data_IF_983671152583
#
_entry.id   IF_983671152583
#
_cell.length_a   1.000
_cell.length_b   1.000
_cell.length_c   1.000
_cell.angle_alpha   90.00
_cell.angle_beta   90.00
_cell.angle_gamma   90.00
#
_symmetry.space_group_name_H-M   'P 1'
#
loop_
_entity.id
_entity.type
_entity.pdbx_description
1 polymer ?
#
# COMPACT_ATOMS: atom_id res chain seq x y z
N UNK A 1 7.33 22.98 -5.64
CA UNK A 1 6.12 22.73 -5.06
C UNK A 1 5.55 21.31 -4.66
N UNK A 2 5.09 21.06 -3.73
CA UNK A 2 4.88 19.62 -2.59
C UNK A 2 4.47 18.90 -3.67
N UNK A 3 4.79 17.72 -3.84
CA UNK A 3 4.18 16.85 -4.62
C UNK A 3 3.12 16.18 -3.44
N UNK A 4 1.95 15.62 -4.09
CA UNK A 4 1.01 14.89 -3.57
C UNK A 4 1.63 13.62 -2.79
N UNK A 5 2.56 12.83 -3.50
CA UNK A 5 3.23 11.41 -2.78
C UNK A 5 3.73 12.26 -1.91
N UNK A 6 4.41 13.02 -1.04
CA UNK A 6 4.98 13.89 0.26
C UNK A 6 4.49 13.45 1.51
N UNK A 7 3.41 13.05 1.64
CA UNK A 7 2.57 12.28 3.00
C UNK A 7 3.00 10.82 3.09
N UNK A 8 3.50 10.42 2.00
CA UNK A 8 3.62 8.81 2.00
C UNK A 8 4.91 9.18 2.35
N UNK A 9 6.14 9.41 1.33
CA UNK A 9 7.22 9.68 1.72
C UNK A 9 7.63 9.91 2.92
N UNK A 10 7.15 11.13 3.98
CA UNK A 10 7.42 11.44 4.82
C UNK A 10 7.21 10.34 6.12
N UNK A 11 6.00 9.81 5.94
CA UNK A 11 5.34 8.39 6.82
C UNK A 11 6.58 7.29 6.65
N UNK A 12 7.19 7.20 5.55
CA UNK A 12 7.59 5.91 5.54
C UNK A 12 9.23 6.15 6.02
N UNK A 13 9.80 7.84 6.08
CA UNK A 13 11.14 8.18 6.66
C UNK A 13 10.56 8.29 8.09
N UNK A 14 9.80 8.22 8.44
CA UNK A 14 9.39 8.60 10.16
C UNK A 14 9.63 7.35 10.58
N UNK A 15 9.28 6.19 9.86
CA UNK A 15 9.59 5.14 10.56
C UNK A 15 11.32 4.20 10.57
N UNK A 16 11.29 4.25 9.43
CA UNK A 16 12.72 4.07 9.28
C UNK A 16 13.36 3.83 7.98
N UNK A 17 14.63 3.45 7.41
CA UNK A 17 15.39 3.37 6.77
C UNK A 17 14.71 2.23 5.98
N UNK A 18 13.98 1.31 6.30
CA UNK A 18 13.61 -0.15 5.49
C UNK A 18 12.23 -0.42 5.79
N UNK A 19 11.52 0.77 5.97
CA UNK A 19 10.38 1.03 5.47
C UNK A 19 9.85 1.55 4.50
N UNK A 20 8.39 1.05 4.54
CA UNK A 20 7.50 0.89 3.40
C UNK A 20 6.28 0.67 3.03
N UNK A 21 5.37 1.54 2.39
CA UNK A 21 3.83 1.77 2.51
C UNK A 21 3.32 0.31 2.31
N UNK A 22 2.38 0.45 2.97
CA UNK A 22 1.54 -1.31 3.23
C UNK A 22 0.28 -1.18 2.97
N UNK A 23 -0.53 -2.28 2.35
CA UNK A 23 -1.63 -1.84 2.30
C UNK A 23 -2.40 -1.23 1.75
N UNK A 24 -3.76 -0.97 2.41
CA UNK A 24 -4.16 0.02 2.67
C UNK A 24 -3.85 1.50 1.83
N UNK A 25 -2.56 2.14 2.32
CA UNK A 25 -2.11 3.26 1.72
C UNK A 25 -1.65 3.18 0.96
N UNK A 26 -0.94 2.27 0.11
CA UNK A 26 -0.45 1.88 -1.63
C UNK A 26 -2.00 2.16 -2.25
N UNK A 27 -2.85 1.64 -1.79
CA UNK A 27 -4.08 2.28 -2.15
C UNK A 27 -4.28 3.43 -2.56
N UNK A 28 -4.36 4.00 -1.32
CA UNK A 28 -4.47 5.84 -1.01
C UNK A 28 -3.86 6.16 -1.98
N UNK A 29 -2.17 5.94 -2.16
CA UNK A 29 -1.35 6.63 -2.43
C UNK A 29 -1.58 6.95 -3.65
N UNK A 30 -2.11 5.83 -4.77
CA UNK A 30 -2.94 5.74 -6.31
C UNK A 30 -4.39 6.57 -6.26
N UNK A 31 -4.64 6.52 -5.35
CA UNK A 31 -6.48 7.01 -5.32
C UNK A 31 -7.12 5.85 -5.66
N UNK A 32 -6.96 3.92 -5.84
CA UNK A 32 -7.22 3.00 -6.69
C UNK A 32 -8.58 2.91 -5.97
N UNK A 33 -9.25 3.21 -4.65
CA UNK A 33 -10.32 2.88 -3.86
C UNK A 33 -10.41 4.07 -2.84
N UNK A 34 -11.74 4.46 -2.36
CA UNK A 34 -11.37 5.11 -1.20
C UNK A 34 -11.16 4.39 -0.27
N UNK A 35 -10.33 4.85 0.75
CA UNK A 35 -9.84 4.17 2.05
C UNK A 35 -10.00 5.63 2.98
N UNK A 36 -9.46 5.03 4.35
CA UNK A 36 -9.41 5.69 5.46
C UNK A 36 -8.10 6.81 5.36
N UNK A 37 -8.38 8.13 5.46
CA UNK A 37 -7.41 8.89 5.11
C UNK A 37 -6.77 9.26 6.68
N UNK A 38 -7.71 8.63 7.81
CA UNK A 38 -6.62 8.95 8.94
C UNK A 38 -6.12 8.40 9.13
N UNK A 39 -5.33 7.17 8.71
CA UNK A 39 -4.23 6.41 8.98
C UNK A 39 -3.61 6.23 7.95
N UNK A 40 -2.05 5.68 8.23
CA UNK A 40 -0.72 5.72 6.97
C UNK A 40 -0.25 4.46 7.69
N UNK A 41 -0.41 3.39 6.51
CA UNK A 41 0.27 1.84 7.14
C UNK A 41 1.19 1.79 6.50
N UNK A 42 2.47 1.45 7.44
CA UNK A 42 3.81 1.60 7.12
C UNK A 42 4.13 -0.41 7.61
N UNK A 43 5.01 -0.71 6.63
CA UNK A 43 5.32 -2.26 6.99
C UNK A 43 7.06 -1.82 7.33
N UNK A 44 7.69 -2.37 8.11
CA UNK A 44 8.91 -2.32 8.32
C UNK A 44 9.43 -3.89 9.22
N UNK A 45 11.11 -4.69 8.44
CA UNK A 45 11.35 -5.73 9.19
C UNK A 45 11.88 -5.40 10.89
N UNK A 46 12.21 -4.37 11.23
CA UNK A 46 12.17 -3.96 12.45
C UNK A 46 10.88 -3.42 13.56
N UNK A 47 11.36 -3.77 15.12
CA UNK A 47 10.79 -3.27 15.44
C UNK A 47 10.99 -1.51 16.14
N UNK A 48 9.97 -1.28 15.84
CA UNK A 48 9.75 0.36 16.31
C UNK A 48 9.13 0.87 17.75
N UNK A 49 10.38 1.31 18.14
CA UNK A 49 10.02 1.79 19.70
C UNK A 49 9.98 3.33 20.00
N UNK A 50 9.86 3.88 19.07
CA UNK A 50 9.97 5.63 19.06
C UNK A 50 8.55 5.75 18.53
N UNK A 51 8.08 6.97 19.48
CA UNK A 51 7.20 7.85 18.90
C UNK A 51 6.88 8.09 17.57
N UNK A 52 5.39 7.91 16.90
CA UNK A 52 5.33 8.15 15.80
C UNK A 52 4.49 8.93 15.49
N UNK A 53 4.05 9.71 14.12
CA UNK A 53 3.13 10.49 14.05
C UNK A 53 1.81 10.32 14.17
N UNK A 54 0.65 10.45 14.64
CA UNK A 54 -0.59 10.37 15.12
C UNK A 54 -1.36 9.98 13.73
N UNK A 55 -1.83 8.34 13.41
CA UNK A 55 -2.34 7.91 12.53
C UNK A 55 -1.38 7.07 12.02
N UNK A 56 -0.33 6.56 12.06
CA UNK A 56 0.48 5.85 11.89
C UNK A 56 0.46 4.75 12.29
N UNK A 57 0.56 3.81 11.53
CA UNK A 57 0.16 2.15 11.94
C UNK A 57 1.50 1.19 11.44
N UNK A 58 2.16 0.81 12.43
CA UNK A 58 3.54 0.16 11.44
C UNK A 58 3.00 -1.57 11.66
N UNK A 59 3.48 -1.80 10.72
CA UNK A 59 3.37 -3.56 10.56
C UNK A 59 4.86 -4.18 10.57
N UNK A 60 4.94 -4.96 11.13
CA UNK A 60 6.25 -5.84 11.54
C UNK A 60 6.03 -6.76 10.65
N UNK A 61 7.21 -6.72 9.35
CA UNK A 61 7.14 -8.08 8.22
C UNK A 61 8.90 -8.33 8.05
N UNK A 62 8.95 -9.52 8.12
CA UNK A 62 10.27 -10.06 7.67
C UNK A 62 10.46 -10.63 6.30
N UNK A 63 11.53 -10.59 5.65
CA UNK A 63 11.88 -11.40 4.59
C UNK A 63 10.02 -11.27 3.27
N UNK A 64 10.48 -10.20 3.56
CA UNK A 64 9.28 -9.63 2.42
C UNK A 64 9.96 -9.54 1.28
N UNK A 65 9.17 -9.88 0.05
CA UNK A 65 9.82 -10.02 -1.58
C UNK A 65 8.69 -9.38 -2.12
N UNK A 66 7.70 -8.58 -1.35
CA UNK A 66 6.80 -7.63 -2.67
C UNK A 66 6.83 -6.73 -2.85
N UNK A 67 8.19 -6.15 -2.54
CA UNK A 67 8.70 -4.73 -2.04
C UNK A 67 9.20 -3.87 -3.50
N UNK A 68 9.17 -2.52 -3.64
CA UNK A 68 9.36 -2.11 -5.05
C UNK A 68 8.99 -0.33 -4.49
N UNK A 69 9.50 0.36 -5.43
CA UNK A 69 9.62 1.64 -5.12
C UNK A 69 8.60 2.60 -6.30
N UNK A 70 7.98 3.58 -6.24
CA UNK A 70 6.71 4.67 -6.66
C UNK A 70 7.08 5.86 -6.57
N UNK A 71 7.99 6.86 -8.03
CA UNK A 71 8.45 7.53 -7.32
C UNK A 71 9.25 8.02 -6.24
N UNK A 72 10.31 6.62 -6.07
CA UNK A 72 10.90 6.95 -5.35
C UNK A 72 10.88 6.54 -3.78
N UNK A 73 9.51 6.40 -3.94
CA UNK A 73 8.96 5.58 -2.28
C UNK A 73 8.94 4.45 -2.23
N UNK A 74 10.00 3.80 -0.52
CA UNK A 74 9.37 2.46 -0.98
C UNK A 74 7.92 2.11 -0.48
N UNK A 75 7.90 0.91 -1.04
CA UNK A 75 6.01 0.89 -1.35
C UNK A 75 5.93 -1.04 -1.30
N UNK A 76 4.53 -1.53 -0.73
CA UNK A 76 4.36 -2.56 -1.32
C UNK A 76 4.15 -2.86 -2.44
N UNK A 77 4.10 -3.78 -3.67
CA UNK A 77 4.01 -3.46 -5.12
C UNK A 77 2.12 -3.76 -5.10
N UNK A 78 1.48 -2.86 -5.86
CA UNK A 78 0.18 -2.62 -6.25
C UNK A 78 -0.41 -4.03 -6.05
N UNK A 79 -0.26 -4.97 -6.26
CA UNK A 79 -1.07 -6.78 -6.60
C UNK A 79 -1.27 -6.86 -5.37
N UNK A 80 0.38 -7.17 -4.60
CA UNK A 80 0.44 -7.49 -2.72
C UNK A 80 -0.53 -6.78 -2.29
N UNK A 81 -0.65 -5.03 -2.54
CA UNK A 81 -0.98 -4.84 -1.52
C UNK A 81 -2.48 -4.82 -1.51
N UNK A 82 -2.92 -5.02 -2.82
CA UNK A 82 -4.62 -5.37 -3.06
C UNK A 82 -5.27 -6.80 -2.28
N UNK A 83 -3.85 -7.78 -2.14
CA UNK A 83 -4.78 -8.41 -1.74
C UNK A 83 -4.17 -8.80 -0.52
N UNK A 84 -3.34 -7.68 0.21
CA UNK A 84 -2.98 -7.55 1.61
C UNK A 84 -4.81 -6.98 2.24
N UNK A 85 -5.18 -6.39 1.68
CA UNK A 85 -6.68 -5.92 2.16
C UNK A 85 -7.67 -6.95 1.90
N UNK A 86 -7.97 -7.70 1.38
CA UNK A 86 -8.29 -8.94 1.25
C UNK A 86 -9.45 -8.98 2.73
N UNK A 87 -10.30 -9.23 2.84
CA UNK A 87 -11.11 -9.29 4.28
C UNK A 87 -11.18 -8.17 5.28
N UNK A 88 -10.11 -7.03 4.78
CA UNK A 88 -10.46 -5.33 5.63
C UNK A 88 -11.08 -4.56 4.70
N UNK A 89 -11.62 -4.74 3.19
CA UNK A 89 -11.91 -3.95 2.50
C UNK A 89 -13.22 -4.67 1.52
N UNK A 90 -13.81 -4.00 1.47
CA UNK A 90 -15.40 -4.75 0.58
C UNK A 90 -15.03 -5.30 -0.83
N UNK A 91 -15.23 -6.36 -1.29
CA UNK A 91 -14.57 -6.55 -2.33
C UNK A 91 -14.83 -6.16 -3.51
N UNK A 92 -16.26 -5.06 -3.74
CA UNK A 92 -16.20 -4.32 -4.62
C UNK A 92 -15.28 -2.85 -4.82
N UNK A 93 -14.52 -2.61 -3.16
CA UNK A 93 -13.95 -1.56 -3.47
C UNK A 93 -12.41 -2.27 -4.38
N UNK A 94 -12.23 -3.59 -3.76
CA UNK A 94 -10.79 -4.09 -4.21
C UNK A 94 -10.75 -4.48 -5.51
N UNK A 95 -12.33 -4.94 -6.28
CA UNK A 95 -12.62 -5.02 -7.92
C UNK A 95 -11.89 -3.78 -8.35
N UNK A 96 -12.72 -2.27 -7.97
CA UNK A 96 -12.44 -1.64 -8.65
C UNK A 96 -11.21 -0.73 -8.41
N UNK A 97 -10.36 -1.12 -7.27
CA UNK A 97 -8.76 -0.63 -6.97
C UNK A 97 -8.09 -1.15 -8.18
N UNK A 98 -8.37 -2.78 -8.40
CA UNK A 98 -7.87 -3.19 -9.34
C UNK A 98 -7.80 -2.74 -11.02
N UNK A 99 -9.01 -2.31 -11.35
CA UNK A 99 -9.43 -2.02 -12.69
C UNK A 99 -8.71 -0.72 -12.55
N UNK A 100 -8.77 0.33 -11.66
CA UNK A 100 -8.08 1.52 -11.84
C UNK A 100 -6.50 1.74 -11.92
N UNK A 101 -6.28 0.40 -10.96
CA UNK A 101 -4.81 0.31 -11.08
C UNK A 101 -4.20 -0.58 -12.38
N UNK A 102 -5.25 -1.22 -13.18
CA UNK A 102 -5.20 -1.60 -14.41
C UNK A 102 -4.88 -0.63 -15.59
N UNK A 103 -6.11 0.31 -15.25
CA UNK A 103 -6.15 2.12 -16.41
C UNK A 103 -4.84 2.62 -15.87
N UNK A 104 -4.39 2.85 -14.78
CA UNK A 104 -3.13 3.30 -14.61
C UNK A 104 -2.04 2.66 -14.62
N UNK A 105 -1.98 1.27 -14.97
CA UNK A 105 -0.87 0.58 -15.71
C UNK A 105 0.33 0.35 -14.54
N UNK A 106 -0.30 -0.20 -13.10
CA UNK A 106 0.50 -0.48 -12.31
C UNK A 106 0.54 -1.92 -12.40
N UNK A 107 -0.57 -2.68 -12.89
CA UNK A 107 -1.00 -4.04 -12.60
C UNK A 107 -0.49 -4.39 -14.85
N UNK A 108 -0.50 -5.52 -14.60
CA UNK A 108 -0.65 -6.23 -16.26
C UNK A 108 -1.83 -6.62 -16.03
N UNK A 109 -2.39 -6.99 -17.03
CA UNK A 109 -3.80 -8.13 -17.76
C UNK A 109 -4.00 -9.50 -16.84
N UNK A 110 -2.96 -10.30 -17.06
CA UNK A 110 -2.44 -11.05 -16.18
C UNK A 110 -2.60 -11.50 -14.50
N UNK A 111 -1.93 -10.18 -13.82
CA UNK A 111 -1.99 -9.73 -13.12
C UNK A 111 -3.59 -9.66 -11.93
N UNK A 112 -3.66 -8.77 -12.82
CA UNK A 112 -5.29 -7.98 -12.71
C UNK A 112 -6.22 -9.54 -12.55
N UNK A 113 -6.31 -10.02 -13.66
CA UNK A 113 -6.81 -11.59 -13.86
C UNK A 113 -7.08 -12.66 -12.45
N UNK A 114 -5.34 -12.32 -11.65
CA UNK A 114 -5.35 -13.48 -10.54
C UNK A 114 -5.43 -12.40 -9.25
N UNK A 115 -5.52 -11.51 -9.27
CA UNK A 115 -5.98 -10.74 -7.94
C UNK A 115 -7.32 -10.40 -8.20
N UNK A 116 -8.17 -10.30 -8.97
CA UNK A 116 -9.53 -10.48 -8.95
C UNK A 116 -9.95 -12.17 -8.38
N UNK A 117 -9.66 -12.65 -9.08
CA UNK A 117 -9.82 -14.53 -8.85
C UNK A 117 -9.38 -13.90 -7.45
N UNK A 118 -8.81 -13.77 -6.58
CA UNK A 118 -8.03 -13.88 -5.46
C UNK A 118 -8.93 -13.18 -4.10
N UNK A 119 -9.81 -11.98 -4.64
CA UNK A 119 -10.49 -11.31 -4.16
C UNK A 119 -11.97 -12.24 -3.99
N UNK A 120 -12.39 -13.05 -4.80
CA UNK A 120 -13.26 -13.41 -5.29
C UNK A 120 -13.30 -14.95 -4.05
N UNK A 121 -12.44 -15.42 -3.85
CA UNK A 121 -12.54 -16.71 -3.56
C UNK A 121 -12.84 -16.48 -1.64
#
# INVERSE_FOLDING_TARGET
VPSPFDPYAESVAAVGSDAYLYGESVLAMFSLCPTNPTKMFVATPKRVRRKLPEGTKVVQRKGASDVTRYEGIPSQKVGAAIRSCIGKIMPERLHAAVEEALRQGLLKKEEAERVDSEVES
#
